data_IF_989804118932
#
_entry.id   IF_989804118932
#
_cell.length_a   1.000
_cell.length_b   1.000
_cell.length_c   1.000
_cell.angle_alpha   90.00
_cell.angle_beta   90.00
_cell.angle_gamma   90.00
#
_symmetry.space_group_name_H-M   'P 1'
#
loop_
_entity.id
_entity.type
_entity.pdbx_description
1 polymer ?
#
# COMPACT_ATOMS: atom_id res chain seq x y z
N UNK A 1 34.97 -24.89 -2.15
CA UNK A 1 33.55 -25.61 -1.70
C UNK A 1 32.88 -24.37 -1.40
N UNK A 2 31.65 -23.83 -1.89
CA UNK A 2 30.80 -22.58 -1.57
C UNK A 2 30.38 -23.03 -0.48
N UNK A 3 30.14 -22.09 0.59
CA UNK A 3 29.52 -22.40 2.26
C UNK A 3 27.99 -22.74 1.09
N UNK A 4 27.30 -23.41 2.24
CA UNK A 4 26.07 -23.31 1.98
C UNK A 4 25.17 -21.27 1.71
N UNK A 5 25.23 -21.13 0.55
CA UNK A 5 24.21 -19.62 0.44
C UNK A 5 23.42 -19.83 1.46
N UNK A 6 23.16 -18.26 1.91
CA UNK A 6 21.90 -18.36 3.20
C UNK A 6 20.70 -18.31 2.44
N UNK A 7 19.98 -17.81 3.56
CA UNK A 7 18.23 -17.93 3.12
C UNK A 7 18.09 -16.57 1.59
N UNK A 8 17.34 -17.60 1.31
CA UNK A 8 17.07 -16.77 0.00
C UNK A 8 15.30 -16.97 -0.22
N UNK A 9 14.41 -15.61 -1.35
CA UNK A 9 13.12 -16.06 -1.26
C UNK A 9 12.74 -16.83 -2.25
N UNK A 10 11.65 -17.82 -2.08
CA UNK A 10 11.52 -18.57 -2.71
C UNK A 10 9.74 -18.43 -2.78
N UNK A 11 9.16 -18.77 -4.09
CA UNK A 11 7.52 -18.62 -4.33
C UNK A 11 6.61 -19.55 -4.91
N UNK A 12 5.50 -19.57 -4.48
CA UNK A 12 4.45 -20.59 -4.57
C UNK A 12 3.09 -19.78 -5.08
N UNK A 13 3.05 -20.16 -6.44
CA UNK A 13 1.67 -19.42 -6.96
C UNK A 13 0.53 -20.37 -6.45
N UNK A 14 -1.14 -19.57 -5.87
CA UNK A 14 -1.63 -20.64 -6.21
C UNK A 14 -2.67 -19.84 -6.74
N UNK A 15 -3.26 -20.36 -7.99
CA UNK A 15 -4.23 -20.39 -8.73
C UNK A 15 -5.45 -20.38 -8.06
N UNK A 16 -6.43 -19.23 -7.91
CA UNK A 16 -7.40 -19.30 -7.61
C UNK A 16 -8.40 -18.05 -8.20
N UNK A 17 -8.88 -18.48 -9.57
CA UNK A 17 -9.51 -17.71 -10.02
C UNK A 17 -11.08 -16.69 -10.06
N UNK A 18 -11.78 -17.58 -8.61
CA UNK A 18 -12.71 -17.19 -7.96
C UNK A 18 -12.04 -15.67 -7.13
N UNK A 19 -12.45 -14.43 -7.23
CA UNK A 19 -11.78 -13.43 -6.62
C UNK A 19 -12.89 -13.48 -4.90
N UNK A 20 -13.80 -13.62 -4.84
CA UNK A 20 -14.89 -13.78 -4.18
C UNK A 20 -14.42 -14.98 -2.86
N UNK A 21 -13.83 -16.47 -3.50
CA UNK A 21 -13.66 -17.94 -2.56
C UNK A 21 -12.01 -16.93 -1.85
N UNK A 22 -11.18 -16.39 -3.02
CA UNK A 22 -10.11 -16.08 -2.06
C UNK A 22 -9.50 -15.63 -0.60
N UNK A 23 -10.74 -14.74 -0.19
CA UNK A 23 -10.44 -14.63 1.48
C UNK A 23 -10.92 -15.61 2.28
N UNK A 24 -11.49 -16.73 1.93
CA UNK A 24 -11.79 -17.90 2.50
C UNK A 24 -10.79 -19.13 2.32
N UNK A 25 -9.62 -19.11 0.92
CA UNK A 25 -8.65 -19.11 0.82
C UNK A 25 -7.79 -19.10 1.50
N UNK A 26 -7.40 -17.62 2.01
CA UNK A 26 -6.19 -17.05 2.65
C UNK A 26 -6.33 -17.69 4.18
N UNK A 27 -7.58 -17.79 4.62
CA UNK A 27 -8.16 -17.84 6.51
C UNK A 27 -8.21 -19.74 6.36
N UNK A 28 -8.54 -20.35 5.69
CA UNK A 28 -8.51 -21.81 5.79
C UNK A 28 -7.50 -22.75 4.81
N UNK A 29 -6.76 -22.25 4.20
CA UNK A 29 -5.75 -22.66 3.02
C UNK A 29 -4.50 -22.50 3.68
N UNK A 30 -4.26 -20.29 3.27
CA UNK A 30 -3.04 -20.14 3.61
C UNK A 30 -2.44 -20.09 4.74
N UNK A 31 -3.03 -19.38 5.72
CA UNK A 31 -2.93 -19.06 7.07
C UNK A 31 -2.76 -20.68 7.69
N UNK A 32 -3.03 -21.53 7.90
CA UNK A 32 -2.52 -22.99 8.37
C UNK A 32 -0.95 -23.45 8.08
N UNK A 33 -1.17 -23.07 6.78
CA UNK A 33 0.08 -23.09 5.79
C UNK A 33 1.59 -22.60 6.64
N UNK A 34 0.99 -21.59 6.26
CA UNK A 34 2.07 -20.50 7.15
C UNK A 34 2.68 -21.10 8.54
N UNK A 35 1.92 -20.93 8.86
CA UNK A 35 1.49 -21.21 10.65
C UNK A 35 2.43 -22.93 11.12
N UNK A 36 2.49 -23.83 9.78
CA UNK A 36 3.34 -25.09 9.84
C UNK A 36 4.37 -24.89 9.50
N UNK A 37 5.10 -24.16 8.72
CA UNK A 37 6.39 -23.54 7.86
C UNK A 37 6.88 -22.47 8.86
N UNK A 38 6.24 -21.98 10.22
CA UNK A 38 6.94 -21.13 10.86
C UNK A 38 8.40 -21.46 10.91
N UNK A 39 8.66 -22.24 11.72
CA UNK A 39 10.16 -22.67 12.28
C UNK A 39 11.29 -22.62 11.46
N UNK A 40 10.88 -22.78 10.17
CA UNK A 40 12.23 -23.28 8.56
C UNK A 40 12.03 -21.77 8.10
N UNK A 41 11.32 -20.78 8.30
CA UNK A 41 11.41 -19.40 7.24
C UNK A 41 11.81 -18.15 8.55
N UNK A 42 12.41 -17.44 7.74
CA UNK A 42 12.64 -16.53 8.55
C UNK A 42 12.30 -14.86 8.11
N UNK A 43 11.02 -15.37 6.53
CA UNK A 43 10.44 -14.45 6.69
C UNK A 43 9.13 -14.74 5.61
N UNK A 44 7.91 -14.43 5.78
CA UNK A 44 7.43 -15.15 4.69
C UNK A 44 6.18 -13.96 4.73
N UNK A 45 5.20 -14.37 3.79
CA UNK A 45 4.41 -13.13 3.01
C UNK A 45 3.40 -13.60 1.93
N UNK A 46 2.19 -13.35 1.68
CA UNK A 46 1.74 -13.26 0.57
C UNK A 46 0.85 -12.22 -0.17
N UNK A 47 0.55 -12.03 -1.61
CA UNK A 47 -0.13 -11.24 -2.09
C UNK A 47 -0.72 -11.97 -3.21
N UNK A 48 -1.73 -10.96 -3.35
CA UNK A 48 -2.53 -11.21 -4.75
C UNK A 48 -2.32 -10.75 -6.27
N UNK A 49 -1.99 -11.46 -7.12
CA UNK A 49 -1.85 -11.03 -8.88
C UNK A 49 -2.64 -11.72 -9.61
N UNK A 50 -2.63 -11.04 -10.91
CA UNK A 50 -3.06 -10.95 -11.54
C UNK A 50 -2.43 -11.79 -13.19
N UNK A 51 -1.18 -11.41 -13.02
CA UNK A 51 -0.37 -12.31 -14.22
C UNK A 51 -0.98 -13.52 -14.62
N UNK A 52 -1.06 -13.89 -15.65
CA UNK A 52 -1.65 -15.11 -16.21
C UNK A 52 -2.67 -16.55 -15.43
N UNK A 53 -3.74 -15.30 -15.06
CA UNK A 53 -4.59 -15.79 -14.27
C UNK A 53 -4.58 -15.45 -12.33
N UNK A 54 -6.00 -14.94 -12.04
CA UNK A 54 -5.75 -14.61 -10.82
C UNK A 54 -5.32 -15.39 -10.10
N UNK A 55 -4.19 -15.41 -8.70
CA UNK A 55 -3.66 -16.01 -7.80
C UNK A 55 -2.78 -15.38 -6.82
N UNK A 56 -2.44 -15.86 -5.73
CA UNK A 56 -1.79 -15.35 -4.73
C UNK A 56 -0.91 -16.03 -4.95
N UNK A 57 0.54 -15.05 -4.57
CA UNK A 57 1.88 -15.42 -4.41
C UNK A 57 2.47 -15.69 -3.12
N UNK A 58 2.52 -16.61 -2.29
CA UNK A 58 3.16 -17.12 -1.35
C UNK A 58 4.65 -17.03 -1.31
N UNK A 59 5.24 -16.15 -0.54
CA UNK A 59 6.95 -15.64 -0.83
C UNK A 59 7.32 -15.91 1.03
N UNK A 60 8.39 -16.94 0.73
CA UNK A 60 9.07 -17.72 1.93
C UNK A 60 10.56 -17.69 1.77
N UNK A 61 11.11 -16.75 2.85
CA UNK A 61 12.74 -16.85 3.00
C UNK A 61 13.33 -17.54 4.04
N UNK A 62 14.21 -18.74 3.21
CA UNK A 62 14.49 -19.85 3.95
C UNK A 62 15.81 -20.09 3.46
N UNK A 63 16.62 -21.12 3.83
CA UNK A 63 17.45 -22.06 3.00
C UNK A 63 17.24 -22.63 2.39
N UNK A 64 18.16 -23.29 0.99
CA UNK A 64 17.54 -24.20 0.10
C UNK A 64 16.94 -25.43 0.43
N UNK A 65 17.81 -26.30 1.31
CA UNK A 65 17.54 -27.75 1.59
C UNK A 65 16.29 -27.58 2.50
N UNK A 66 15.76 -26.47 3.84
CA UNK A 66 14.20 -26.43 4.36
C UNK A 66 13.32 -25.89 3.11
N UNK A 67 13.66 -25.65 2.09
CA UNK A 67 12.68 -25.25 1.08
C UNK A 67 12.15 -26.53 0.43
N UNK A 68 12.87 -27.64 -0.06
CA UNK A 68 13.02 -28.19 -0.52
C UNK A 68 12.44 -29.75 0.26
N UNK A 69 12.96 -29.79 1.21
CA UNK A 69 12.44 -31.03 2.40
C UNK A 69 11.15 -30.97 3.17
N UNK A 70 10.71 -29.57 3.47
CA UNK A 70 9.96 -29.46 4.87
C UNK A 70 9.02 -28.09 4.08
N UNK A 71 9.65 -27.05 3.36
CA UNK A 71 8.50 -25.54 3.37
C UNK A 71 7.63 -25.72 2.28
N UNK A 72 8.33 -26.21 0.99
CA UNK A 72 7.49 -26.19 -0.24
C UNK A 72 6.58 -27.67 0.12
N UNK A 73 7.43 -28.57 0.36
CA UNK A 73 6.09 -30.20 0.30
C UNK A 73 5.09 -29.77 1.53
N UNK A 74 5.29 -28.66 2.27
CA UNK A 74 4.34 -28.60 3.33
C UNK A 74 2.65 -28.03 3.10
N UNK A 75 2.93 -26.74 1.97
CA UNK A 75 2.73 -25.47 1.91
C UNK A 75 1.95 -26.02 0.91
N UNK A 76 2.41 -26.69 -0.09
CA UNK A 76 1.85 -27.20 -1.32
C UNK A 76 0.36 -28.50 -0.92
N UNK A 77 0.92 -29.07 0.37
CA UNK A 77 0.24 -30.58 0.64
C UNK A 77 -1.16 -29.46 1.60
N UNK A 78 -0.97 -28.56 2.48
CA UNK A 78 -1.78 -28.08 2.93
C UNK A 78 -2.72 -27.40 2.20
N UNK A 79 -2.06 -25.80 0.91
CA UNK A 79 -3.03 -25.97 0.36
C UNK A 79 -3.85 -26.55 -1.23
N UNK A 80 -3.28 -27.68 -1.79
CA UNK A 80 -3.79 -28.50 -2.78
C UNK A 80 -5.01 -28.58 -1.94
N UNK A 81 -4.77 -29.35 -0.34
CA UNK A 81 -5.92 -30.61 0.35
C UNK A 81 -7.22 -29.40 0.34
N UNK A 82 -6.84 -28.01 0.84
CA UNK A 82 -8.22 -26.88 1.05
C UNK A 82 -8.63 -26.63 -0.69
N UNK A 83 -7.56 -26.69 -1.50
CA UNK A 83 -8.44 -26.35 -2.94
C UNK A 83 -9.13 -27.84 -3.68
N UNK A 84 -8.66 -28.52 -2.90
CA UNK A 84 -9.84 -29.95 -3.36
C UNK A 84 -10.93 -29.89 -2.63
N UNK A 85 -11.13 -29.51 -1.23
CA UNK A 85 -12.13 -29.51 -0.42
C UNK A 85 -12.68 -28.39 -1.20
N UNK A 86 -12.47 -27.18 -1.22
CA UNK A 86 -13.21 -25.77 -1.51
C UNK A 86 -13.27 -25.57 -3.29
N UNK A 87 -13.00 -26.24 -4.05
CA UNK A 87 -12.33 -25.66 -5.18
C UNK A 87 -12.81 -24.32 -5.59
N UNK A 88 -12.39 -23.27 -6.39
CA UNK A 88 -13.02 -22.36 -7.19
C UNK A 88 -13.95 -23.25 -8.38
N UNK A 89 -14.78 -22.73 -8.91
CA UNK A 89 -15.90 -23.00 -9.68
C UNK A 89 -15.74 -21.83 -10.73
N UNK A 90 -15.26 -20.34 -10.33
CA UNK A 90 -15.26 -19.45 -11.89
C UNK A 90 -14.63 -19.61 -12.66
N UNK A 91 -15.32 -19.07 -13.95
CA UNK A 91 -14.95 -18.71 -15.49
C UNK A 91 -14.90 -17.44 -15.34
N UNK A 92 -13.89 -16.40 -15.34
CA UNK A 92 -13.51 -15.33 -15.52
C UNK A 92 -13.70 -14.67 -16.91
N UNK A 93 -14.32 -14.01 -17.21
CA UNK A 93 -13.93 -13.31 -18.85
C UNK A 93 -12.87 -12.81 -19.15
N UNK A 94 -12.01 -13.54 -19.74
CA UNK A 94 -10.74 -13.62 -20.28
C UNK A 94 -10.72 -11.82 -21.22
N UNK A 95 -11.81 -12.35 -21.67
CA UNK A 95 -11.62 -11.13 -23.40
C UNK A 95 -12.14 -9.75 -22.26
N UNK A 96 -12.97 -9.50 -21.64
CA UNK A 96 -12.69 -8.89 -20.96
C UNK A 96 -11.55 -8.22 -20.26
N UNK A 97 -10.79 -8.82 -19.37
CA UNK A 97 -9.92 -9.09 -18.59
C UNK A 97 -8.95 -8.60 -19.26
N UNK A 98 -8.31 -9.24 -20.62
CA UNK A 98 -7.18 -8.81 -21.20
C UNK A 98 -6.81 -7.69 -21.61
N UNK A 99 -7.47 -6.36 -21.92
CA UNK A 99 -7.14 -5.18 -22.09
C UNK A 99 -6.33 -4.43 -20.63
N UNK A 100 -7.35 -4.79 -19.07
CA UNK A 100 -6.82 -4.57 -17.89
C UNK A 100 -5.51 -4.93 -17.67
N UNK A 101 -5.12 -6.39 -18.08
CA UNK A 101 -3.90 -7.21 -17.82
C UNK A 101 -3.23 -6.51 -18.59
N UNK A 102 -2.99 -6.27 -20.07
CA UNK A 102 -2.46 -5.35 -20.90
C UNK A 102 -1.88 -4.63 -20.37
N UNK A 103 -2.61 -3.26 -19.85
CA UNK A 103 -1.93 -2.40 -18.81
C UNK A 103 -1.59 -2.26 -17.89
N UNK A 104 -1.93 -3.27 -16.78
CA UNK A 104 -1.20 -3.44 -15.91
C UNK A 104 -0.11 -4.00 -16.18
N UNK A 105 0.26 -4.90 -17.17
CA UNK A 105 1.92 -5.30 -17.53
C UNK A 105 2.60 -4.27 -17.95
N UNK A 106 2.27 -2.91 -18.96
CA UNK A 106 2.70 -1.66 -18.92
C UNK A 106 3.07 -1.38 -17.57
N UNK A 107 2.21 -0.73 -16.76
CA UNK A 107 2.42 -0.43 -15.59
C UNK A 107 4.09 -1.05 -14.37
N UNK A 108 3.27 -2.31 -14.58
CA UNK A 108 4.67 -3.36 -13.98
C UNK A 108 5.65 -3.85 -14.54
N UNK A 109 5.97 -3.18 -15.88
CA UNK A 109 7.23 -3.82 -16.99
C UNK A 109 7.30 -5.32 -17.12
N UNK A 110 6.02 -5.93 -17.01
CA UNK A 110 6.11 -7.41 -17.36
C UNK A 110 6.23 -7.22 -18.87
N UNK A 111 7.68 -8.34 -18.87
CA UNK A 111 8.05 -8.52 -20.47
C UNK A 111 7.43 -10.05 -21.17
N UNK A 112 6.86 -10.48 -20.52
CA UNK A 112 6.64 -12.15 -20.26
C UNK A 112 5.26 -12.30 -21.14
N UNK A 113 4.44 -13.57 -21.59
CA UNK A 113 3.33 -13.48 -21.92
C UNK A 113 2.19 -13.78 -21.20
N UNK A 114 1.10 -12.85 -21.08
CA UNK A 114 0.30 -12.58 -20.43
C UNK A 114 -0.74 -14.03 -20.54
N UNK A 115 -0.71 -15.20 -21.61
CA UNK A 115 -1.34 -15.96 -21.52
C UNK A 115 -0.46 -17.16 -21.84
N UNK A 116 -0.59 -18.91 -21.71
CA UNK A 116 -2.13 -18.93 -21.57
C UNK A 116 -1.99 -18.74 -20.14
N UNK A 117 -2.98 -18.85 -19.53
CA UNK A 117 -3.60 -18.75 -17.91
C UNK A 117 -3.23 -19.91 -17.60
N UNK A 118 -2.65 -20.03 -16.18
CA UNK A 118 -2.32 -21.35 -15.47
C UNK A 118 -3.76 -21.62 -15.22
N UNK A 119 -3.44 -23.29 -14.89
CA UNK A 119 -4.99 -24.08 -14.90
C UNK A 119 -5.50 -23.24 -13.58
N UNK A 120 -6.87 -23.03 -12.99
CA UNK A 120 -7.68 -22.90 -11.68
C UNK A 120 -7.67 -23.83 -10.65
N UNK A 121 -7.05 -23.88 -9.68
CA UNK A 121 -6.99 -24.70 -8.53
C UNK A 121 -5.68 -25.11 -8.25
N UNK A 122 -4.59 -24.69 -8.76
CA UNK A 122 -2.87 -25.17 -8.72
C UNK A 122 -2.43 -24.27 -7.86
N UNK A 123 -1.45 -25.33 -7.61
CA UNK A 123 -0.25 -24.86 -6.94
C UNK A 123 0.91 -24.89 -7.58
N UNK A 124 2.01 -23.89 -7.65
CA UNK A 124 2.71 -23.70 -8.83
C UNK A 124 3.72 -23.07 -8.12
N UNK A 125 5.13 -24.11 -8.51
CA UNK A 125 6.04 -22.83 -8.00
C UNK A 125 6.88 -22.03 -9.19
N UNK A 126 7.13 -20.89 -8.85
CA UNK A 126 7.79 -19.94 -9.92
C UNK A 126 9.21 -18.86 -9.51
N UNK A 127 9.95 -18.62 -9.80
CA UNK A 127 11.08 -17.84 -9.48
C UNK A 127 10.28 -16.85 -8.28
N UNK A 128 10.94 -16.05 -7.46
CA UNK A 128 10.84 -15.26 -6.52
C UNK A 128 11.08 -13.59 -7.51
N UNK A 129 9.56 -12.70 -7.23
CA UNK A 129 9.92 -11.83 -8.14
C UNK A 129 10.40 -10.58 -7.47
N UNK A 130 11.60 -10.29 -7.55
CA UNK A 130 12.08 -9.01 -6.69
C UNK A 130 11.89 -7.67 -7.03
N UNK A 131 11.18 -7.37 -8.01
CA UNK A 131 10.36 -6.15 -8.23
C UNK A 131 11.60 -5.21 -8.57
N UNK A 132 12.57 -5.36 -9.08
CA UNK A 132 13.63 -4.34 -9.53
C UNK A 132 13.27 -3.70 -10.62
N UNK A 133 12.93 -4.26 -11.52
CA UNK A 133 12.20 -3.61 -12.41
C UNK A 133 11.29 -2.10 -11.87
N UNK A 134 10.62 -2.33 -11.29
CA UNK A 134 9.44 -1.37 -10.77
C UNK A 134 10.41 -0.46 -9.71
N UNK A 135 10.94 -1.28 -8.40
CA UNK A 135 11.50 -0.89 -7.71
C UNK A 135 12.48 0.37 -7.88
N UNK A 136 13.79 -0.08 -8.67
CA UNK A 136 14.81 0.37 -9.64
C UNK A 136 16.23 -0.55 -8.63
N UNK A 137 15.84 -0.90 -7.50
CA UNK A 137 17.42 -1.80 -6.62
C UNK A 137 16.93 -3.10 -6.09
N UNK A 138 18.00 -3.40 -5.76
CA UNK A 138 17.52 -5.27 -4.95
C UNK A 138 17.30 -4.35 -3.41
N UNK A 139 17.76 -3.31 -2.98
CA UNK A 139 17.43 -2.74 -1.57
C UNK A 139 15.89 -2.56 -0.97
N UNK A 140 15.42 -1.86 -2.09
CA UNK A 140 13.57 -1.48 -2.41
C UNK A 140 13.00 -2.53 -1.98
N UNK A 141 13.87 -3.83 -2.64
CA UNK A 141 12.49 -5.42 -2.99
C UNK A 141 12.92 -5.56 -1.56
N UNK A 142 13.90 -5.71 -0.75
CA UNK A 142 13.94 -6.66 0.40
C UNK A 142 13.18 -5.28 1.33
N UNK A 143 13.46 -4.05 1.25
CA UNK A 143 12.64 -3.03 2.57
C UNK A 143 11.31 -3.61 2.35
N UNK A 144 10.46 -3.79 1.07
CA UNK A 144 9.27 -4.02 0.65
C UNK A 144 8.99 -5.49 1.53
N UNK A 145 9.91 -6.62 1.03
CA UNK A 145 9.45 -8.07 1.43
C UNK A 145 9.09 -7.74 3.32
N UNK A 146 10.55 -7.35 3.72
CA UNK A 146 10.39 -7.23 4.98
C UNK A 146 9.07 -6.60 5.62
N UNK A 147 8.85 -5.35 5.14
CA UNK A 147 7.11 -4.81 5.19
C UNK A 147 6.23 -6.07 5.43
N UNK A 148 5.96 -6.87 4.37
CA UNK A 148 5.04 -7.44 4.04
C UNK A 148 5.06 -8.87 4.63
N UNK A 149 6.47 -9.15 4.85
CA UNK A 149 6.50 -10.08 6.33
C UNK A 149 6.12 -9.45 7.68
N UNK A 150 6.68 -8.78 8.02
CA UNK A 150 6.23 -7.93 9.32
C UNK A 150 5.07 -7.67 9.44
N UNK A 151 4.16 -7.65 8.33
CA UNK A 151 3.02 -7.09 8.61
C UNK A 151 2.13 -8.20 8.31
N UNK A 152 2.84 -9.72 8.24
CA UNK A 152 1.76 -10.66 7.31
C UNK A 152 0.93 -11.58 8.66
N UNK A 153 1.31 -10.98 9.33
CA UNK A 153 0.09 -11.95 10.72
C UNK A 153 -1.20 -11.20 11.00
N UNK A 154 -0.74 -9.51 10.40
CA UNK A 154 -1.58 -8.86 11.41
C UNK A 154 -2.78 -8.20 10.18
N UNK A 155 -2.28 -8.95 8.76
CA UNK A 155 -3.41 -9.26 7.68
C UNK A 155 -3.84 -10.40 7.50
N UNK A 156 -3.69 -12.02 8.27
CA UNK A 156 -4.59 -12.67 8.55
C UNK A 156 -5.48 -12.23 9.42
N UNK A 157 -5.34 -11.49 10.56
CA UNK A 157 -5.94 -10.69 11.11
C UNK A 157 -7.50 -10.13 11.17
N UNK A 158 -6.42 -9.05 10.28
CA UNK A 158 -7.27 -8.39 8.80
C UNK A 158 -8.32 -9.09 8.71
N UNK A 159 -7.57 -9.84 7.74
CA UNK A 159 -9.47 -11.02 6.94
C UNK A 159 -9.88 -11.98 7.55
N UNK A 160 -9.78 -11.64 9.24
CA UNK A 160 -10.60 -12.26 10.06
C UNK A 160 -11.67 -11.14 10.29
N UNK A 161 -10.97 -10.02 10.33
CA UNK A 161 -12.02 -8.93 11.17
C UNK A 161 -13.30 -8.74 9.81
N UNK A 162 -12.78 -9.04 8.55
CA UNK A 162 -13.33 -8.74 7.31
C UNK A 162 -14.54 -9.76 6.76
N UNK A 163 -15.13 -11.02 7.32
CA UNK A 163 -15.77 -11.63 8.38
C UNK A 163 -17.04 -11.11 8.52
N UNK A 164 -16.98 -10.02 9.31
CA UNK A 164 -18.10 -9.28 10.22
C UNK A 164 -17.61 -7.37 9.51
N UNK A 165 -16.69 -6.81 9.61
CA UNK A 165 -16.68 -5.44 9.25
C UNK A 165 -16.71 -5.67 7.49
N UNK A 166 -16.72 -4.52 7.14
CA UNK A 166 -17.05 -4.02 5.26
C UNK A 166 -15.47 -3.63 5.28
N UNK A 167 -14.84 -4.18 3.97
CA UNK A 167 -13.33 -3.69 3.62
C UNK A 167 -12.94 -2.15 3.81
N UNK A 168 -13.86 -1.27 2.87
CA UNK A 168 -13.87 0.39 2.83
C UNK A 168 -13.72 1.03 4.60
N UNK A 169 -14.37 0.21 5.37
CA UNK A 169 -14.45 1.09 6.87
C UNK A 169 -12.80 0.94 7.18
N UNK A 170 -12.32 -0.81 7.57
CA UNK A 170 -10.88 -1.31 7.61
C UNK A 170 -9.78 -0.11 6.77
N UNK A 171 -9.97 0.35 5.24
CA UNK A 171 -9.35 1.09 4.64
C UNK A 171 -9.06 2.04 4.77
N UNK A 172 -10.19 2.55 5.04
CA UNK A 172 -10.49 4.54 5.65
C UNK A 172 -9.40 4.19 6.96
N UNK A 173 -9.53 3.59 7.67
CA UNK A 173 -8.98 3.40 9.10
C UNK A 173 -7.33 3.28 9.30
N UNK A 174 -6.87 2.09 7.79
CA UNK A 174 -5.58 2.62 7.41
C UNK A 174 -5.02 3.68 6.59
N UNK A 175 -5.73 4.17 6.37
CA UNK A 175 -5.13 5.31 5.41
C UNK A 175 -5.26 6.68 6.33
N UNK A 176 -6.37 6.93 7.19
CA UNK A 176 -6.14 7.92 8.23
C UNK A 176 -5.08 7.30 9.21
N UNK A 177 -4.54 6.31 9.49
CA UNK A 177 -3.52 6.00 10.62
C UNK A 177 -2.38 6.29 9.71
N UNK A 178 -2.23 5.88 8.49
CA UNK A 178 -0.79 5.92 8.20
C UNK A 178 -0.32 7.22 7.53
N UNK A 179 -1.38 8.31 7.44
CA UNK A 179 -1.33 9.55 6.97
C UNK A 179 -0.91 10.51 8.37
N UNK A 180 -1.45 10.33 9.27
CA UNK A 180 -1.09 10.54 10.69
C UNK A 180 0.05 9.88 11.36
N UNK A 181 0.51 8.84 11.27
CA UNK A 181 1.72 8.42 11.55
C UNK A 181 2.92 8.21 11.24
N UNK A 182 3.02 8.63 9.66
CA UNK A 182 3.92 9.14 8.91
C UNK A 182 4.03 10.66 8.41
N UNK A 183 3.07 11.11 9.13
CA UNK A 183 3.46 12.59 8.92
C UNK A 183 3.77 13.67 9.94
N UNK A 184 4.31 14.64 9.50
CA UNK A 184 4.83 15.77 11.01
C UNK A 184 3.77 16.77 10.54
N UNK A 185 3.90 18.14 11.59
CA UNK A 185 2.46 18.72 11.44
C UNK A 185 3.23 20.22 10.38
N UNK A 186 2.37 21.26 10.14
CA UNK A 186 2.93 21.75 9.27
C UNK A 186 3.73 23.08 10.48
N UNK A 187 4.66 23.86 9.66
CA UNK A 187 5.12 24.70 11.00
C UNK A 187 4.56 26.13 11.79
N UNK A 188 3.42 26.48 11.05
CA UNK A 188 2.47 27.24 11.91
C UNK A 188 1.94 26.28 12.97
N UNK A 189 1.81 24.82 13.28
CA UNK A 189 1.35 23.71 14.08
C UNK A 189 0.34 23.05 13.47
N UNK A 190 -0.63 22.80 14.26
CA UNK A 190 -1.91 21.77 13.85
C UNK A 190 -1.63 19.89 13.90
N UNK A 191 -2.77 19.51 13.87
CA UNK A 191 -2.24 17.98 13.50
C UNK A 191 -1.57 16.95 12.86
N UNK A 192 -0.90 16.58 12.38
CA UNK A 192 0.25 16.07 11.43
C UNK A 192 -0.71 15.62 10.42
N UNK A 193 -2.13 14.70 11.00
CA UNK A 193 -2.69 14.44 9.47
C UNK A 193 -3.41 15.16 8.62
N UNK A 194 -3.27 16.28 8.88
CA UNK A 194 -4.20 17.85 7.88
C UNK A 194 -2.35 17.89 7.08
N UNK A 195 -1.50 17.82 7.44
CA UNK A 195 -0.82 17.47 6.28
C UNK A 195 -0.30 16.26 5.47
N UNK A 196 -0.66 15.10 6.29
CA UNK A 196 -0.72 13.61 5.37
C UNK A 196 -1.83 14.05 4.06
N UNK A 197 -2.47 14.19 4.84
CA UNK A 197 -3.97 14.32 3.78
C UNK A 197 -3.53 14.69 2.27
N UNK A 198 -2.90 15.61 2.17
CA UNK A 198 -2.18 16.52 1.21
C UNK A 198 -1.79 15.19 -0.12
N UNK A 199 -1.54 13.75 0.68
CA UNK A 199 -1.08 12.69 -0.63
C UNK A 199 -2.41 11.76 -0.68
N UNK A 200 -3.23 12.20 0.04
CA UNK A 200 -4.90 11.10 -0.25
C UNK A 200 -5.48 12.29 -0.95
N UNK A 201 -5.56 13.40 -0.95
CA UNK A 201 -6.27 14.59 -2.05
C UNK A 201 -5.67 14.41 -3.66
N UNK A 202 -4.07 14.19 -3.49
CA UNK A 202 -3.28 14.13 -4.58
C UNK A 202 -3.65 12.74 -4.92
N UNK A 203 -3.97 11.59 -4.62
CA UNK A 203 -4.35 10.29 -4.89
C UNK A 203 -5.57 10.25 -5.69
N UNK A 204 -6.71 11.11 -4.93
CA UNK A 204 -7.98 10.88 -5.79
C UNK A 204 -8.08 11.77 -7.09
N UNK A 205 -7.60 13.17 -7.47
CA UNK A 205 -7.55 13.76 -8.26
C UNK A 205 -6.67 13.08 -8.98
N UNK A 206 -4.88 12.37 -9.04
CA UNK A 206 -4.72 11.66 -9.80
C UNK A 206 -5.71 10.44 -10.16
N UNK A 207 -6.48 9.93 -9.87
CA UNK A 207 -7.34 8.86 -10.08
C UNK A 207 -8.39 9.66 -11.28
N UNK A 208 -9.53 10.77 -10.35
CA UNK A 208 -10.00 11.12 -11.30
C UNK A 208 -9.34 11.36 -12.76
N UNK A 209 -8.29 12.42 -12.82
CA UNK A 209 -7.53 12.64 -14.03
C UNK A 209 -7.66 11.50 -15.10
N UNK A 210 -8.14 10.72 -14.59
CA UNK A 210 -7.81 9.81 -15.15
C UNK A 210 -8.65 9.16 -15.83
N UNK A 211 -10.17 9.44 -15.68
CA UNK A 211 -11.56 8.96 -16.25
C UNK A 211 -11.89 9.27 -17.43
N UNK A 212 -12.66 8.88 -17.85
CA UNK A 212 -13.51 9.92 -18.96
C UNK A 212 -14.02 11.18 -18.95
N UNK A 213 -14.70 11.39 -17.29
CA UNK A 213 -15.14 12.75 -17.23
C UNK A 213 -15.12 12.50 -15.90
N UNK A 214 -13.61 13.45 -15.42
CA UNK A 214 -13.38 13.89 -13.87
C UNK A 214 -14.97 14.28 -13.54
N UNK A 215 -15.17 15.87 -13.74
CA UNK A 215 -16.12 16.18 -13.16
C UNK A 215 -17.46 15.14 -12.96
N UNK A 216 -17.44 14.60 -13.68
CA UNK A 216 -19.23 14.01 -13.06
C UNK A 216 -18.41 12.74 -11.81
N UNK A 217 -17.18 12.22 -12.18
CA UNK A 217 -16.74 11.28 -11.64
C UNK A 217 -16.82 12.10 -9.66
N UNK A 218 -16.07 13.36 -9.57
CA UNK A 218 -16.07 14.18 -8.58
C UNK A 218 -17.02 14.34 -8.00
N UNK A 219 -18.15 14.26 -8.80
CA UNK A 219 -19.41 15.15 -8.35
C UNK A 219 -20.21 14.30 -7.53
N UNK A 220 -20.19 12.69 -7.84
CA UNK A 220 -20.40 11.65 -7.63
C UNK A 220 -20.02 11.35 -6.15
N UNK A 221 -18.51 11.34 -6.18
CA UNK A 221 -17.88 11.24 -5.35
C UNK A 221 -17.79 12.15 -3.70
N UNK A 222 -18.20 13.52 -4.22
CA UNK A 222 -18.70 14.41 -3.26
C UNK A 222 -19.95 14.15 -2.86
N UNK A 223 -21.06 13.79 -3.61
CA UNK A 223 -22.35 13.45 -3.07
C UNK A 223 -22.40 11.95 -2.20
N UNK A 224 -21.62 11.11 -2.30
CA UNK A 224 -21.24 10.22 -1.22
C UNK A 224 -20.77 10.60 -0.54
N UNK A 225 -19.28 11.70 -0.23
CA UNK A 225 -19.51 12.57 0.83
C UNK A 225 -20.31 12.82 1.90
N UNK A 226 -20.79 13.89 1.17
CA UNK A 226 -22.06 14.40 2.01
C UNK A 226 -22.89 13.29 2.62
N UNK A 227 -23.64 12.91 2.06
CA UNK A 227 -24.28 11.72 2.54
C UNK A 227 -23.52 10.67 4.07
N UNK A 228 -22.27 10.57 4.04
CA UNK A 228 -21.69 10.01 5.03
C UNK A 228 -20.82 10.83 6.08
N UNK A 229 -20.90 12.14 5.74
CA UNK A 229 -19.78 12.96 6.57
C UNK A 229 -19.58 12.87 7.80
N UNK A 230 -20.96 12.83 9.03
CA UNK A 230 -21.22 12.73 10.35
C UNK A 230 -20.32 11.43 10.56
N UNK A 231 -20.77 10.37 9.61
CA UNK A 231 -19.94 9.08 9.95
C UNK A 231 -18.41 8.84 9.83
N UNK A 232 -18.11 9.82 8.75
CA UNK A 232 -16.33 9.46 8.41
C UNK A 232 -16.09 10.21 9.56
N UNK A 233 -16.70 11.97 9.85
CA UNK A 233 -16.20 12.63 10.93
C UNK A 233 -15.91 11.96 12.07
N UNK A 234 -16.81 11.36 12.67
CA UNK A 234 -17.07 10.51 14.15
C UNK A 234 -15.81 9.33 13.61
N UNK A 235 -16.02 8.89 12.76
CA UNK A 235 -14.71 7.42 12.68
C UNK A 235 -13.51 8.01 12.78
N UNK A 236 -13.07 9.23 11.94
CA UNK A 236 -12.05 9.53 12.06
C UNK A 236 -11.12 10.39 13.20
N UNK A 237 -12.34 10.52 14.12
CA UNK A 237 -12.02 11.00 15.36
C UNK A 237 -11.87 9.70 16.51
N UNK A 238 -12.41 8.88 16.07
CA UNK A 238 -11.76 7.72 16.80
C UNK A 238 -10.70 7.14 16.64
N UNK A 239 -10.19 7.40 15.24
CA UNK A 239 -9.26 7.05 15.03
C UNK A 239 -7.88 8.08 15.04
N UNK A 240 -8.06 9.03 15.58
CA UNK A 240 -7.33 9.80 16.01
C UNK A 240 -7.07 9.76 17.46
N UNK A 241 -8.06 9.64 18.22
CA UNK A 241 -8.11 9.20 19.44
C UNK A 241 -7.38 7.93 20.46
N UNK A 242 -7.54 6.94 19.52
CA UNK A 242 -7.00 6.02 19.39
C UNK A 242 -5.47 6.35 19.05
N UNK A 243 -4.84 7.24 18.36
CA UNK A 243 -3.82 7.06 17.93
C UNK A 243 -2.70 7.83 19.16
N UNK A 244 -3.63 8.89 19.51
CA UNK A 244 -3.03 9.87 20.92
C UNK A 244 -2.88 9.50 22.32
N UNK A 245 -4.23 8.09 22.74
CA UNK A 245 -4.48 7.37 23.68
C UNK A 245 -3.37 6.83 24.42
N UNK A 246 -3.03 7.31 25.39
CA UNK A 246 -1.86 6.20 26.52
C UNK A 246 -2.71 5.03 26.70
N UNK A 247 -1.39 3.78 26.78
CA UNK A 247 -1.86 2.72 26.39
C UNK A 247 -2.84 1.81 27.72
N UNK A 248 -4.27 1.62 27.33
CA UNK A 248 -5.07 1.79 28.38
C UNK A 248 -5.98 2.99 29.16
N UNK A 249 -5.74 3.69 28.91
CA UNK A 249 -6.45 5.13 28.61
C UNK A 249 -7.76 5.21 28.40
N UNK A 250 -8.32 6.50 28.20
CA UNK A 250 -9.37 6.29 27.53
C UNK A 250 -9.26 6.84 25.98
N UNK A 251 -10.06 5.77 25.24
CA UNK A 251 -9.87 6.02 24.15
C UNK A 251 -8.36 4.72 23.23
N UNK A 252 -8.08 4.12 23.99
CA UNK A 252 -7.08 3.63 23.72
C UNK A 252 -7.91 2.13 22.88
N UNK A 253 -9.28 1.17 23.08
CA UNK A 253 -9.92 0.30 22.82
C UNK A 253 -10.48 1.06 21.07
N UNK A 254 -9.92 1.47 20.76
CA UNK A 254 -10.10 2.54 19.44
C UNK A 254 -10.60 1.35 18.19
N UNK A 255 -10.28 1.61 16.66
CA UNK A 255 -10.59 0.72 15.87
C UNK A 255 -9.62 -0.65 15.85
N UNK A 256 -9.77 -1.59 14.99
CA UNK A 256 -9.16 -2.70 15.23
C UNK A 256 -7.92 -2.44 14.44
N UNK A 257 -6.75 -2.36 14.51
CA UNK A 257 -5.61 -2.38 14.02
C UNK A 257 -4.41 -1.16 13.48
N UNK A 258 -5.54 -0.12 14.27
CA UNK A 258 -5.02 1.51 14.08
C UNK A 258 -3.30 1.64 14.71
N UNK A 259 -3.24 1.31 15.56
CA UNK A 259 -2.16 1.10 16.33
C UNK A 259 -1.44 0.24 15.97
N UNK A 260 -1.63 -0.76 15.92
CA UNK A 260 -0.27 -1.91 15.35
C UNK A 260 -0.12 -1.46 13.59
N UNK A 261 -1.00 -1.19 12.91
CA UNK A 261 -0.77 -0.63 11.79
C UNK A 261 0.21 1.17 12.21
N UNK A 262 -0.40 1.49 12.63
CA UNK A 262 0.55 3.16 12.74
C UNK A 262 2.04 2.49 13.43
N UNK A 263 1.90 1.93 14.09
CA UNK A 263 3.70 1.14 14.68
C UNK A 263 4.57 0.64 13.23
N UNK A 264 3.66 -0.40 12.78
CA UNK A 264 4.50 -1.06 11.59
C UNK A 264 5.11 -0.17 10.58
N UNK A 265 3.85 1.11 10.24
CA UNK A 265 4.67 1.94 9.70
C UNK A 265 5.39 3.29 9.65
N UNK A 266 5.73 3.52 11.28
CA UNK A 266 6.62 4.25 11.99
C UNK A 266 7.81 3.31 11.67
N UNK A 267 7.82 2.38 12.24
CA UNK A 267 9.28 1.27 11.81
C UNK A 267 9.78 1.67 10.65
N UNK A 268 8.90 1.03 9.54
CA UNK A 268 9.44 0.99 8.23
C UNK A 268 9.89 2.40 8.05
N UNK A 269 8.89 3.46 7.84
CA UNK A 269 9.44 4.93 7.58
C UNK A 269 10.75 5.09 8.32
N UNK A 270 11.26 4.57 9.46
CA UNK A 270 12.24 5.00 10.30
C UNK A 270 13.89 4.22 9.42
N UNK A 271 13.40 2.93 9.10
CA UNK A 271 14.46 1.91 8.46
C UNK A 271 14.84 2.44 7.17
N UNK A 272 13.40 2.81 6.20
CA UNK A 272 13.78 3.57 5.29
C UNK A 272 14.50 4.97 5.50
N UNK A 273 14.72 5.38 6.19
CA UNK A 273 15.34 6.83 6.19
C UNK A 273 16.78 6.87 5.65
N UNK A 274 17.84 5.74 6.54
CA UNK A 274 18.75 5.88 6.07
C UNK A 274 19.46 5.26 4.63
N UNK A 275 18.18 4.28 4.07
CA UNK A 275 18.46 3.54 2.87
C UNK A 275 18.08 4.90 1.66
N UNK A 276 17.22 5.92 1.69
CA UNK A 276 16.63 7.03 0.87
C UNK A 276 17.59 7.94 1.21
N UNK A 277 18.77 8.30 2.13
CA UNK A 277 19.61 9.40 2.41
C UNK A 277 20.89 8.79 1.72
N UNK A 278 21.39 7.36 1.52
CA UNK A 278 22.29 6.92 1.02
C UNK A 278 22.28 6.93 -0.51
N UNK A 279 20.85 7.01 -1.08
CA UNK A 279 20.64 6.57 -2.41
C UNK A 279 20.59 5.32 -2.68
N UNK A 280 20.22 3.66 -1.41
CA UNK A 280 20.33 3.01 -1.98
C UNK A 280 18.63 2.57 -2.19
N UNK A 281 17.74 3.21 -1.74
CA UNK A 281 16.21 3.04 -2.31
C UNK A 281 15.91 4.43 -2.52
N UNK A 282 15.40 4.80 -3.62
CA UNK A 282 15.13 5.87 -4.66
C UNK A 282 13.42 5.78 -4.59
N UNK A 283 12.95 6.76 -4.62
CA UNK A 283 11.19 7.35 -4.65
C UNK A 283 11.21 7.89 -6.37
N UNK A 284 12.00 7.93 -7.34
CA UNK A 284 12.46 8.03 -8.56
C UNK A 284 11.49 7.09 -9.36
N UNK A 285 11.57 5.54 -8.67
CA UNK A 285 11.50 4.24 -9.29
C UNK A 285 12.36 4.20 -10.12
N UNK A 286 12.34 3.09 -11.00
CA UNK A 286 12.80 2.52 -12.86
C UNK A 286 12.72 4.15 -13.64
N UNK A 287 13.91 4.64 -14.02
CA UNK A 287 13.94 5.41 -15.16
C UNK A 287 12.93 5.08 -16.10
N UNK A 288 12.68 3.91 -16.68
CA UNK A 288 11.62 3.45 -17.44
C UNK A 288 10.39 3.06 -17.29
N UNK A 289 10.13 3.65 -16.07
CA UNK A 289 8.47 3.20 -15.72
C UNK A 289 7.73 4.37 -16.47
N UNK A 290 6.71 3.52 -17.65
CA UNK A 290 5.94 4.87 -18.30
C UNK A 290 4.83 5.70 -17.43
N UNK A 291 5.16 6.82 -18.01
CA UNK A 291 4.16 8.16 -17.60
C UNK A 291 3.13 7.98 -17.85
N UNK A 292 2.13 7.66 -17.19
CA UNK A 292 0.68 7.71 -17.89
C UNK A 292 0.10 9.48 -18.01
N UNK A 293 -0.22 9.03 -19.58
CA UNK A 293 -0.98 10.41 -19.99
C UNK A 293 -1.70 11.06 -19.34
N UNK A 294 -1.54 12.51 -18.69
CA UNK A 294 -2.56 12.78 -17.84
C UNK A 294 -3.51 13.73 -18.57
N UNK A 295 -4.54 13.44 -18.83
CA UNK A 295 -5.75 14.04 -20.06
C UNK A 295 -5.70 15.77 -19.36
N UNK A 296 -6.31 15.75 -18.11
CA UNK A 296 -6.24 17.03 -17.57
C UNK A 296 -6.05 16.86 -16.16
N UNK A 297 -4.63 18.59 -16.17
CA UNK A 297 -4.36 18.53 -14.59
C UNK A 297 -5.67 18.73 -13.52
N UNK A 298 -5.61 18.05 -12.67
CA UNK A 298 -6.64 18.83 -11.42
C UNK A 298 -5.78 20.39 -11.17
N UNK A 299 -6.74 21.02 -10.73
CA UNK A 299 -6.69 22.35 -9.80
C UNK A 299 -5.08 22.04 -8.82
N UNK A 300 -5.36 21.17 -7.54
CA UNK A 300 -4.35 20.65 -7.25
C UNK A 300 -3.10 20.51 -7.77
N UNK A 301 -3.05 19.35 -8.92
CA UNK A 301 -1.58 19.27 -9.62
C UNK A 301 -1.17 20.35 -10.10
N UNK A 302 -2.05 21.16 -10.58
CA UNK A 302 -1.57 22.11 -11.54
C UNK A 302 -0.90 23.25 -10.74
N UNK A 303 -1.36 23.48 -9.23
CA UNK A 303 -0.68 24.38 -8.17
C UNK A 303 0.48 23.39 -7.63
N UNK A 304 0.50 22.17 -7.48
CA UNK A 304 1.39 21.49 -7.14
C UNK A 304 2.68 21.60 -8.26
N UNK A 305 2.63 21.92 -9.53
CA UNK A 305 3.37 22.46 -10.57
C UNK A 305 3.81 23.12 -10.46
N UNK A 306 3.17 24.45 -10.31
CA UNK A 306 3.59 25.47 -10.61
C UNK A 306 4.50 26.22 -9.68
N UNK A 307 4.91 26.07 -8.54
CA UNK A 307 6.09 26.53 -7.81
C UNK A 307 7.56 26.03 -7.71
N UNK A 308 8.68 27.07 -8.17
CA UNK A 308 10.13 27.03 -8.56
C UNK A 308 10.30 25.57 -7.83
N UNK A 309 10.17 25.63 -6.57
CA UNK A 309 10.34 24.22 -5.27
C UNK A 309 10.01 22.67 -5.58
N UNK A 310 8.96 22.54 -6.59
CA UNK A 310 8.33 21.42 -6.84
C UNK A 310 9.16 20.22 -6.73
N UNK A 311 10.15 20.53 -8.02
CA UNK A 311 11.00 19.44 -8.24
C UNK A 311 11.89 19.11 -7.16
N UNK A 312 12.36 19.76 -6.31
CA UNK A 312 13.37 19.87 -5.63
C UNK A 312 12.79 19.26 -4.26
N UNK A 313 11.53 19.57 -3.53
CA UNK A 313 11.06 19.18 -2.92
C UNK A 313 10.18 17.38 -3.16
N UNK A 314 10.03 17.34 -4.18
CA UNK A 314 9.44 15.88 -4.54
C UNK A 314 10.94 14.75 -4.85
N UNK A 315 11.75 15.85 -4.98
CA UNK A 315 13.22 14.24 -5.37
C UNK A 315 14.53 14.47 -4.46
N UNK A 316 14.37 15.56 -3.97
CA UNK A 316 15.25 15.64 -2.78
C UNK A 316 14.67 15.73 -1.29
N UNK A 317 13.69 15.88 -0.51
CA UNK A 317 13.22 16.21 0.63
C UNK A 317 13.10 14.16 1.33
N UNK A 318 13.99 14.37 2.07
CA UNK A 318 14.11 12.64 2.93
C UNK A 318 12.74 11.96 3.64
N UNK A 319 12.04 13.51 4.27
CA UNK A 319 10.08 13.13 5.22
C UNK A 319 9.65 12.64 3.82
N UNK A 320 9.69 13.33 3.14
CA UNK A 320 8.45 13.11 1.80
C UNK A 320 8.83 12.04 0.98
N UNK A 321 10.45 11.88 0.68
CA UNK A 321 10.30 10.34 -0.01
C UNK A 321 9.84 9.14 1.09
N UNK A 322 10.27 9.14 2.31
CA UNK A 322 9.96 8.43 2.95
C UNK A 322 8.43 8.16 3.41
N UNK A 323 7.55 9.44 3.36
CA UNK A 323 6.11 9.40 3.45
C UNK A 323 5.39 8.81 1.75
N UNK A 324 6.12 9.22 1.27
CA UNK A 324 6.01 8.66 -0.29
C UNK A 324 5.90 6.84 -0.24
N UNK A 325 7.07 6.67 0.23
CA UNK A 325 7.46 5.09 0.21
C UNK A 325 6.20 4.52 1.18
N UNK A 326 6.09 4.57 2.36
CA UNK A 326 4.55 4.37 3.29
C UNK A 326 3.73 4.59 2.82
N UNK A 327 3.10 5.51 1.90
CA UNK A 327 2.35 5.31 1.17
C UNK A 327 1.95 4.22 0.28
N UNK A 328 2.71 3.94 -0.73
CA UNK A 328 2.82 3.30 -1.40
C UNK A 328 3.11 1.53 -0.85
N UNK A 329 3.43 1.21 0.62
CA UNK A 329 3.18 -0.33 1.23
C UNK A 329 1.61 0.02 1.75
N UNK A 330 1.05 0.80 1.99
CA UNK A 330 -0.29 1.07 2.30
C UNK A 330 -0.78 0.68 0.90
N UNK A 331 -0.85 1.08 0.09
CA UNK A 331 -1.59 0.79 -1.23
C UNK A 331 -1.34 -0.57 -1.46
N UNK A 332 -0.38 -1.82 -1.62
CA UNK A 332 0.02 -2.46 -1.56
C UNK A 332 -0.65 -3.59 -0.26
N UNK A 333 -0.80 -3.18 0.78
CA UNK A 333 -1.45 -3.78 1.72
C UNK A 333 -3.08 -3.47 1.85
N UNK A 334 -3.98 -2.42 0.95
CA UNK A 334 -5.00 -2.87 0.47
C UNK A 334 -5.39 -3.40 -0.66
N UNK A 335 -4.13 -3.19 -1.40
CA UNK A 335 -4.50 -4.62 -2.65
C UNK A 335 -4.24 -6.04 -2.11
N UNK A 336 -3.75 -6.64 -0.92
CA UNK A 336 -3.84 -7.61 -0.42
C UNK A 336 -4.93 -7.91 0.12
N UNK A 337 -5.39 -7.22 0.76
CA UNK A 337 -6.80 -7.30 1.16
C UNK A 337 -8.05 -7.31 0.29
N UNK A 338 -7.48 -6.89 -0.79
CA UNK A 338 -8.38 -7.02 -2.09
C UNK A 338 -9.39 -5.97 -2.62
N UNK A 339 -8.98 -4.59 -2.00
CA UNK A 339 -9.51 -3.62 -2.16
C UNK A 339 -9.18 -3.47 -4.06
N UNK A 340 -10.25 -2.81 -4.93
CA UNK A 340 -9.85 -2.66 -6.16
C UNK A 340 -9.06 -1.25 -6.28
N UNK A 341 -8.32 -0.91 -7.41
CA UNK A 341 -7.74 0.26 -7.68
C UNK A 341 -8.66 1.51 -8.07
N UNK A 342 -10.07 1.46 -8.13
CA UNK A 342 -11.44 2.44 -8.37
C UNK A 342 -11.82 2.87 -7.16
N UNK A 343 -12.08 1.76 -6.15
CA UNK A 343 -12.29 1.91 -4.80
C UNK A 343 -11.68 2.94 -4.04
N UNK A 344 -9.89 2.90 -4.45
CA UNK A 344 -9.38 3.33 -3.26
C UNK A 344 -8.77 4.81 -3.47
N UNK A 345 -9.49 4.88 -5.05
CA UNK A 345 -9.61 6.31 -5.79
C UNK A 345 -10.94 7.08 -4.82
N UNK A 346 -11.74 6.80 -4.87
CA UNK A 346 -13.43 7.15 -3.96
C UNK A 346 -12.63 7.12 -2.46
N UNK A 347 -12.18 6.17 -1.95
CA UNK A 347 -11.74 5.89 -0.30
C UNK A 347 -11.05 6.92 -0.46
N UNK A 348 -9.60 7.35 -1.06
CA UNK A 348 -9.08 8.55 -0.78
C UNK A 348 -9.62 9.74 -0.93
N UNK A 349 -10.48 10.14 -1.59
CA UNK A 349 -11.34 11.34 -1.20
C UNK A 349 -12.23 10.87 -0.21
N UNK A 350 -12.91 10.34 0.14
CA UNK A 350 -13.43 10.32 1.14
C UNK A 350 -12.68 10.85 2.56
N UNK A 351 -11.82 9.97 2.61
CA UNK A 351 -10.59 10.27 3.55
C UNK A 351 -10.01 11.76 4.03
N UNK A 352 -9.63 12.30 2.71
CA UNK A 352 -9.54 13.90 2.48
C UNK A 352 -10.26 14.30 2.69
N UNK A 353 -11.68 14.28 2.36
CA UNK A 353 -12.97 15.24 2.73
C UNK A 353 -13.27 15.24 4.24
N UNK A 354 -12.87 13.89 4.50
CA UNK A 354 -13.35 13.81 6.26
C UNK A 354 -12.31 14.70 7.36
N UNK A 355 -11.10 14.94 6.46
CA UNK A 355 -10.18 15.41 7.51
C UNK A 355 -9.91 16.96 7.54
N UNK A 356 -10.50 17.75 5.67
CA UNK A 356 -11.19 19.05 5.74
C UNK A 356 -12.17 19.38 6.31
N UNK A 357 -13.26 18.56 6.51
CA UNK A 357 -14.30 18.93 7.31
C UNK A 357 -14.06 18.80 8.93
N UNK A 358 -13.42 17.59 9.26
CA UNK A 358 -13.01 17.26 10.24
C UNK A 358 -12.37 18.29 11.63
N UNK A 359 -11.27 19.24 10.69
CA UNK A 359 -10.00 20.16 10.95
C UNK A 359 -10.68 21.25 10.51
N UNK A 360 -11.54 21.36 9.88
CA UNK A 360 -11.63 23.07 9.56
C UNK A 360 -10.42 23.58 7.86
N UNK A 361 -10.09 22.56 7.67
CA UNK A 361 -9.03 22.82 6.75
C UNK A 361 -9.52 22.32 4.77
N UNK A 362 -8.18 22.89 4.38
CA UNK A 362 -8.48 22.58 2.89
C UNK A 362 -7.05 22.80 2.25
N UNK A 363 -7.71 20.93 1.99
CA UNK A 363 -6.01 20.53 1.66
C UNK A 363 -5.52 21.23 0.31
N UNK A 364 -6.09 22.13 -0.44
CA UNK A 364 -5.84 22.77 -1.40
C UNK A 364 -5.29 24.46 -1.09
N UNK A 365 -6.09 25.02 -0.25
CA UNK A 365 -5.33 26.12 0.77
C UNK A 365 -4.38 26.15 1.70
N UNK A 366 -4.29 24.80 2.02
CA UNK A 366 -2.86 24.68 2.89
C UNK A 366 -1.67 24.67 1.87
N UNK A 367 -2.05 23.82 1.16
CA UNK A 367 -0.66 23.17 -0.17
C UNK A 367 -0.62 24.93 -0.95
N UNK A 368 -1.35 25.99 -1.06
CA UNK A 368 -1.24 27.08 -1.44
C UNK A 368 -0.07 28.23 -0.76
N UNK A 369 -0.55 27.77 0.06
CA UNK A 369 0.22 28.47 1.27
C UNK A 369 1.45 28.37 1.42
N UNK A 370 1.93 26.78 1.45
CA UNK A 370 2.88 26.42 1.53
C UNK A 370 3.58 26.45 0.57
N UNK A 371 3.05 26.21 -0.66
CA UNK A 371 3.73 26.50 -2.26
C UNK A 371 4.43 28.80 -2.06
N UNK A 372 3.69 29.26 -2.00
CA UNK A 372 3.45 30.59 -1.91
C UNK A 372 5.17 30.97 -1.08
N UNK A 373 4.74 30.52 0.27
CA UNK A 373 6.00 31.33 1.16
C UNK A 373 7.36 30.28 0.77
N UNK A 374 7.68 29.28 -0.05
CA UNK A 374 8.46 29.04 -0.66
C UNK A 374 8.96 30.27 -1.69
N UNK A 375 8.86 30.96 -2.38
CA UNK A 375 8.63 31.95 -3.17
C UNK A 375 9.30 33.05 -2.67
N UNK A 376 8.99 33.72 -1.78
CA UNK A 376 9.84 34.72 -1.03
C UNK A 376 11.48 34.89 -1.07
N UNK A 377 12.13 34.06 -1.16
CA UNK A 377 13.11 34.05 -1.20
C UNK A 377 13.77 33.49 0.13
N UNK A 378 12.82 32.79 0.89
CA UNK A 378 13.60 32.15 2.46
C UNK A 378 13.61 30.91 2.13
N UNK A 379 14.21 30.51 2.91
CA UNK A 379 14.86 28.63 2.78
C UNK A 379 13.31 27.94 2.75
N UNK A 380 12.82 27.13 2.01
CA UNK A 380 11.71 26.75 1.84
C UNK A 380 11.27 25.77 3.23
N UNK A 381 10.10 26.06 3.59
CA UNK A 381 9.85 25.90 4.75
C UNK A 381 9.83 24.06 5.06
N UNK A 382 9.91 23.29 3.81
CA UNK A 382 9.86 21.75 4.02
C UNK A 382 10.72 21.55 3.89
N UNK A 383 12.77 22.16 3.57
CA UNK A 383 13.82 21.53 4.31
C UNK A 383 14.28 21.50 5.04
N UNK A 384 13.68 22.95 6.15
CA UNK A 384 13.76 22.90 7.41
C UNK A 384 12.90 21.54 8.05
N UNK A 385 12.04 21.28 7.68
CA UNK A 385 11.38 20.32 8.43
C UNK A 385 11.91 18.80 8.03
N UNK A 386 12.45 18.65 6.72
CA UNK A 386 12.74 17.59 6.29
C UNK A 386 14.30 17.31 6.94
N UNK A 387 14.92 18.14 6.90
CA UNK A 387 16.13 18.47 7.90
C UNK A 387 16.04 17.49 9.91
N UNK A 388 14.94 18.61 10.11
CA UNK A 388 14.74 18.14 11.70
C UNK A 388 14.25 16.66 12.08
N UNK A 389 13.55 16.18 10.67
CA UNK A 389 13.18 14.72 10.48
C UNK A 389 14.20 13.83 10.27
N UNK A 390 14.99 13.99 9.81
CA UNK A 390 16.12 13.17 9.18
C UNK A 390 17.11 13.00 10.50
N UNK A 391 17.21 14.59 11.36
CA UNK A 391 17.99 14.45 12.85
C UNK A 391 17.43 13.76 13.62
N UNK A 392 16.26 13.22 13.89
CA UNK A 392 14.85 12.60 14.71
C UNK A 392 15.29 10.57 14.76
N UNK A 393 15.87 10.95 13.26
CA UNK A 393 15.94 9.15 12.88
C UNK A 393 17.15 8.91 13.02
N UNK A 394 18.11 9.77 13.51
CA UNK A 394 19.46 8.87 13.43
C UNK A 394 20.33 8.25 14.74
#
# INVERSE_FOLDING_TARGET
MSGPAGPSWHSLHVHCHDGAAQPALVLGGLRPAFAEVRPWVAGAWFGRHWLRGPHLRLNFRTGRADWEERVRPAVTAVVTGYLRAHPSTAEPDRAALAPVHARLAQLEMEEGPLSPWEADNTVVERPYDHRQRVLGSPRAGELLADFLSATNDLTFRMYEELRSAPLPVLALDLMWATVAAASIPFEDGGAPITRGVLSLRSHADAFLSRTADPDAYRARFEERFLRQEAALCARLRQVEACLTAEPGGPGADGPAFVREWAAAVREHQRLAGPLLASGEVSMAGAAAAPRMPTRQLSAFHALLRSGHGHHDFVSEDLWFSSFRLVMNLLYLQLGRLGLPPVDRGLLCHLAARAVESAHGTSATADFERYVVAADDGAEPAWRRLGARWAEGTG
#
